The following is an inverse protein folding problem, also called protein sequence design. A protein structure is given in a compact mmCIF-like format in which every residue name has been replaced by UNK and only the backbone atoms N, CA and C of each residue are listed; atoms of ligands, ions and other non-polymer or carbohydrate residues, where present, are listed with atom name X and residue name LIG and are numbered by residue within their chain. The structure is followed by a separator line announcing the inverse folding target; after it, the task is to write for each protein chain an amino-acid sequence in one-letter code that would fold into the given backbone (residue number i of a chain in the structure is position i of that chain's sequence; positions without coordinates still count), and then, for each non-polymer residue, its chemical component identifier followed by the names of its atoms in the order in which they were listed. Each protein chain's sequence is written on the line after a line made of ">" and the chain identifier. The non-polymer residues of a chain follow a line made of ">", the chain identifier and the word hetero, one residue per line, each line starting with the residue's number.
data_IF_618832609103
#
_entry.id   IF_618832609103
#
_cell.length_a   1.000
_cell.length_b   1.000
_cell.length_c   1.000
_cell.angle_alpha   90.00
_cell.angle_beta   90.00
_cell.angle_gamma   90.00
#
_symmetry.space_group_name_H-M   'P 1'
#
loop_
_entity.id
_entity.type
_entity.pdbx_description
1 polymer ?
#
# COMPACT_ATOMS: atom_id res chain seq x y z
N UNK A 1 6.72 -13.28 4.48
CA UNK A 1 7.83 -12.48 3.88
C UNK A 1 7.16 -11.25 3.36
N UNK A 2 6.75 -11.56 1.78
CA UNK A 2 6.05 -10.68 1.33
C UNK A 2 5.11 -9.23 1.76
N UNK A 3 4.04 -10.01 2.64
CA UNK A 3 2.72 -9.14 3.22
C UNK A 3 3.74 -8.81 4.58
N UNK A 4 4.63 -8.73 5.22
CA UNK A 4 5.67 -8.04 6.31
C UNK A 4 6.44 -6.71 5.57
N UNK A 5 7.37 -6.90 4.70
CA UNK A 5 7.89 -6.03 3.68
C UNK A 5 6.88 -4.78 2.97
N UNK A 6 5.37 -5.50 3.26
CA UNK A 6 3.95 -3.94 2.39
C UNK A 6 3.80 -3.34 3.60
N UNK A 7 4.14 -3.18 4.56
CA UNK A 7 3.83 -3.10 6.16
C UNK A 7 4.07 -1.35 5.68
N UNK A 8 4.65 -0.95 5.47
CA UNK A 8 5.78 0.24 5.88
C UNK A 8 5.50 0.85 4.22
N UNK A 9 4.56 0.26 2.95
CA UNK A 9 4.77 0.73 1.81
C UNK A 9 3.61 2.05 1.37
N UNK A 10 3.91 2.38 0.97
CA UNK A 10 2.56 3.38 -0.27
C UNK A 10 2.60 3.25 -1.55
N UNK A 11 1.76 3.60 -1.40
CA UNK A 11 1.67 4.08 -3.54
C UNK A 11 1.12 5.42 -3.81
N UNK A 12 2.16 5.71 -4.41
CA UNK A 12 1.27 7.37 -5.36
C UNK A 12 1.03 7.00 -6.31
N UNK A 13 0.09 8.10 -6.70
CA UNK A 13 -0.50 8.17 -7.77
C UNK A 13 -0.34 9.80 -8.38
N UNK A 14 0.26 10.22 -9.05
CA UNK A 14 0.42 11.10 -9.98
C UNK A 14 0.51 11.65 -11.37
N UNK A 15 -0.62 12.48 -11.73
CA UNK A 15 -0.54 12.78 -12.93
C UNK A 15 0.61 13.27 -13.09
N UNK A 16 0.88 12.35 -14.74
CA UNK A 16 1.68 12.61 -16.07
C UNK A 16 2.10 13.86 -16.28
N UNK A 17 1.39 14.54 -16.20
CA UNK A 17 1.61 16.16 -16.71
C UNK A 17 2.46 17.13 -15.27
N UNK A 18 1.94 16.56 -14.26
CA UNK A 18 3.04 16.98 -12.95
C UNK A 18 4.46 16.04 -12.56
N UNK A 19 4.66 14.92 -13.52
CA UNK A 19 5.65 14.23 -13.07
C UNK A 19 6.51 14.66 -14.20
N UNK A 20 7.67 15.35 -14.23
CA UNK A 20 8.49 15.95 -14.84
C UNK A 20 10.17 15.53 -14.39
N UNK A 21 9.80 13.62 -13.80
CA UNK A 21 11.39 13.42 -13.67
C UNK A 21 11.62 12.38 -14.10
N UNK A 22 12.80 12.62 -14.78
CA UNK A 22 13.47 10.99 -15.27
C UNK A 22 13.68 9.77 -15.11
N UNK A 23 14.07 8.75 -15.48
CA UNK A 23 14.23 7.59 -14.83
C UNK A 23 15.51 7.44 -13.67
N UNK A 24 15.10 7.37 -12.52
CA UNK A 24 15.87 7.62 -11.47
C UNK A 24 15.92 8.42 -10.56
N UNK A 25 15.17 9.34 -10.66
CA UNK A 25 14.84 10.80 -9.73
C UNK A 25 13.64 10.55 -9.17
N UNK A 26 12.75 9.23 -9.15
CA UNK A 26 11.57 9.06 -8.27
C UNK A 26 11.73 9.30 -6.68
N UNK A 27 12.81 9.09 -5.69
CA UNK A 27 13.61 8.80 -4.73
C UNK A 27 13.53 10.43 -4.43
N UNK A 28 13.73 11.13 -5.03
CA UNK A 28 14.33 13.06 -4.77
C UNK A 28 13.13 13.61 -5.01
N UNK A 29 12.06 13.13 -5.99
CA UNK A 29 10.82 13.95 -6.00
C UNK A 29 9.93 13.59 -4.68
N UNK A 30 9.74 12.42 -4.78
CA UNK A 30 9.02 11.74 -3.07
C UNK A 30 9.55 12.19 -1.78
N UNK A 31 10.98 12.43 -1.69
CA UNK A 31 10.97 12.98 -0.86
C UNK A 31 10.86 15.03 -0.99
N UNK A 32 11.03 15.11 -1.78
CA UNK A 32 10.58 16.69 -1.89
C UNK A 32 9.10 16.68 -1.66
N UNK A 33 8.13 15.64 -1.83
CA UNK A 33 6.87 15.92 -1.59
C UNK A 33 6.44 15.11 -0.19
N UNK A 34 7.39 14.19 0.48
CA UNK A 34 7.56 14.06 1.86
C UNK A 34 7.43 15.30 2.27
N UNK A 35 8.59 15.64 2.44
CA UNK A 35 8.96 17.02 3.05
C UNK A 35 7.63 18.07 2.90
N UNK A 36 6.90 18.21 2.17
CA UNK A 36 6.02 19.25 1.97
C UNK A 36 4.86 18.51 2.73
N UNK A 37 4.37 17.57 3.07
CA UNK A 37 3.77 16.72 4.00
C UNK A 37 3.89 16.78 5.55
N UNK A 38 4.89 17.56 5.68
CA UNK A 38 5.50 17.03 7.05
C UNK A 38 6.36 16.18 8.00
N UNK A 39 6.62 15.01 6.28
CA UNK A 39 7.44 13.79 6.63
C UNK A 39 8.46 14.18 6.28
N UNK A 40 9.87 13.85 7.14
CA UNK A 40 11.17 14.00 6.76
C UNK A 40 11.58 13.02 5.45
N UNK A 41 11.88 13.42 4.85
CA UNK A 41 12.16 12.73 3.19
C UNK A 41 13.42 11.79 3.65
N UNK A 42 14.25 11.93 5.01
CA UNK A 42 15.21 10.63 5.23
C UNK A 42 14.21 9.50 5.74
N UNK A 43 12.80 9.68 5.88
CA UNK A 43 12.52 8.51 6.27
C UNK A 43 11.67 7.68 4.95
N UNK A 44 12.12 8.20 3.95
CA UNK A 44 11.94 7.36 2.26
C UNK A 44 12.94 7.04 2.08
N UNK A 45 12.87 5.24 2.21
CA UNK A 45 13.83 4.09 1.45
C UNK A 45 14.28 4.35 -0.05
N UNK A 46 12.92 3.67 -0.50
CA UNK A 46 13.01 3.47 -1.69
C UNK A 46 11.87 3.89 -2.63
N UNK A 47 11.58 4.37 -3.53
CA UNK A 47 10.69 4.90 -4.19
C UNK A 47 10.77 4.20 -5.74
N UNK A 48 9.95 3.46 -6.72
CA UNK A 48 10.43 2.58 -8.08
C UNK A 48 9.04 3.31 -8.62
N UNK A 49 8.73 3.27 -9.64
CA UNK A 49 7.55 3.48 -10.95
C UNK A 49 7.65 1.98 -11.15
N UNK A 50 6.08 2.06 -11.00
CA UNK A 50 5.01 0.91 -11.30
C UNK A 50 4.78 1.09 -13.08
N UNK A 51 6.09 0.36 -14.02
CA UNK A 51 5.60 0.15 -15.70
C UNK A 51 4.72 -0.55 -15.32
N UNK A 52 3.60 -0.68 -15.82
CA UNK A 52 1.74 -1.39 -16.70
C UNK A 52 2.56 -2.07 -17.74
N UNK A 53 2.38 -3.28 -18.44
CA UNK A 53 2.38 -3.40 -19.78
C UNK A 53 1.01 -2.85 -20.62
N UNK A 54 1.58 -1.52 -21.16
CA UNK A 54 1.05 -1.24 -22.08
C UNK A 54 -0.75 -0.97 -22.01
N UNK A 55 -1.67 -1.17 -21.03
CA UNK A 55 -2.70 -0.94 -20.44
C UNK A 55 -2.83 0.34 -20.94
N UNK A 56 -3.19 0.77 -21.47
CA UNK A 56 -3.65 2.51 -21.83
C UNK A 56 -4.46 2.81 -20.66
N UNK A 57 -4.86 2.71 -19.63
CA UNK A 57 -5.98 3.10 -18.13
C UNK A 57 -5.90 4.88 -18.94
N UNK A 58 -7.43 4.83 -19.10
CA UNK A 58 -7.79 5.91 -19.24
C UNK A 58 -6.99 7.76 -18.38
N UNK A 59 -6.92 7.13 -17.05
CA UNK A 59 -6.09 8.49 -16.53
C UNK A 59 -4.72 7.99 -16.78
N UNK A 60 -3.90 9.38 -17.45
CA UNK A 60 -2.49 9.78 -17.61
C UNK A 60 -2.26 9.50 -16.18
N UNK A 61 -1.49 9.03 -15.71
CA UNK A 61 -1.14 8.82 -14.15
C UNK A 61 0.27 7.93 -14.16
N UNK A 62 1.14 8.66 -13.68
CA UNK A 62 2.13 7.54 -12.99
C UNK A 62 1.96 7.27 -11.52
N UNK A 63 2.27 5.74 -11.34
CA UNK A 63 2.36 5.16 -10.07
C UNK A 63 4.01 4.51 -9.67
N UNK A 64 4.31 5.38 -8.40
CA UNK A 64 5.30 5.04 -7.66
C UNK A 64 5.09 4.06 -6.46
N UNK A 65 5.79 3.19 -6.08
CA UNK A 65 5.86 2.10 -5.06
C UNK A 65 6.70 3.21 -4.08
N UNK A 66 6.32 3.60 -2.78
CA UNK A 66 7.57 4.22 -2.06
C UNK A 66 7.41 2.92 -0.70
N UNK A 67 8.73 2.87 -0.72
CA UNK A 67 9.21 2.14 0.73
C UNK A 67 9.40 3.30 1.88
N UNK A 68 8.35 3.18 2.57
CA UNK A 68 9.10 3.77 4.29
C UNK A 68 9.93 3.89 5.04
N UNK A 69 10.72 4.09 5.63
CA UNK A 69 11.43 3.90 7.20
C UNK A 69 10.71 2.70 8.54
N UNK A 70 9.24 3.23 8.15
CA UNK A 70 8.56 3.45 9.30
C UNK A 70 7.30 3.09 9.11
N UNK A 71 6.24 1.96 9.50
CA UNK A 71 4.98 1.87 9.78
C UNK A 71 4.50 3.20 9.95
N UNK A 72 4.84 4.02 11.28
CA UNK A 72 4.09 5.22 11.19
C UNK A 72 4.83 6.36 10.62
N UNK A 73 5.83 6.62 10.14
CA UNK A 73 6.13 7.39 8.73
C UNK A 73 4.94 7.09 7.53
N UNK A 74 4.81 5.74 7.24
CA UNK A 74 3.50 5.86 6.67
C UNK A 74 2.73 6.43 7.24
N UNK A 75 1.87 6.20 8.43
CA UNK A 75 0.77 6.27 8.63
C UNK A 75 0.75 7.79 8.59
N UNK A 76 1.66 8.54 8.73
CA UNK A 76 1.74 10.16 8.75
C UNK A 76 1.59 10.59 7.03
N UNK A 77 2.50 9.92 6.34
CA UNK A 77 2.31 10.61 5.05
C UNK A 77 1.27 10.66 4.24
N UNK A 78 -0.03 9.52 5.13
CA UNK A 78 -1.28 8.88 4.27
C UNK A 78 -2.21 10.12 4.96
N UNK A 79 -2.25 10.60 6.26
CA UNK A 79 -3.07 11.39 6.86
C UNK A 79 -2.79 12.56 6.35
N UNK A 80 -1.47 13.30 6.59
CA UNK A 80 -1.17 14.70 5.59
C UNK A 80 -1.39 14.63 4.38
N UNK A 81 -1.66 13.38 3.38
CA UNK A 81 -2.07 13.66 2.32
C UNK A 81 -3.12 14.46 1.64
N UNK A 82 -4.35 14.56 2.59
CA UNK A 82 -5.24 15.27 2.66
C UNK A 82 -4.60 17.00 1.96
N UNK A 83 -3.66 16.93 2.57
CA UNK A 83 -2.97 19.09 2.33
C UNK A 83 -2.67 19.11 1.22
N UNK A 84 -2.42 17.60 0.04
CA UNK A 84 -2.20 17.99 -1.12
C UNK A 84 -2.94 18.07 -2.14
N UNK A 85 -4.81 18.20 -1.45
CA UNK A 85 -5.41 18.74 -2.44
C UNK A 85 -5.97 20.10 -2.79
N UNK A 86 -5.47 20.63 -1.47
CA UNK A 86 -5.73 22.16 -1.36
C UNK A 86 -4.32 23.06 -1.73
N UNK A 87 -3.53 22.16 -2.43
CA UNK A 87 -2.09 22.99 -2.90
C UNK A 87 -2.33 22.87 -4.04
N UNK A 88 -2.55 23.71 -5.27
CA UNK A 88 -2.53 24.00 -6.79
C UNK A 88 -1.57 23.07 -7.29
N UNK A 89 -0.17 23.21 -6.78
CA UNK A 89 0.97 22.34 -7.63
C UNK A 89 1.09 21.11 -7.30
N UNK A 90 0.31 20.19 -6.44
CA UNK A 90 0.38 18.91 -6.35
C UNK A 90 -1.13 18.53 -6.56
N UNK A 91 -2.17 19.42 -6.79
CA UNK A 91 -3.88 18.76 -7.15
C UNK A 91 -4.13 17.29 -7.51
N UNK A 92 -4.59 16.48 -7.63
CA UNK A 92 -4.37 15.28 -8.46
C UNK A 92 -3.32 14.15 -7.81
N UNK A 93 -2.87 14.73 -7.12
CA UNK A 93 -1.60 13.80 -6.22
C UNK A 93 -2.70 12.65 -5.21
N UNK A 94 -2.47 11.85 -5.15
CA UNK A 94 -2.61 11.09 -4.17
C UNK A 94 -1.96 9.87 -3.80
N UNK A 95 -1.98 9.56 -2.16
CA UNK A 95 -1.42 8.59 -1.43
C UNK A 95 -2.21 7.46 -1.07
N UNK A 96 -2.08 6.20 -1.27
CA UNK A 96 -2.85 5.16 -0.74
C UNK A 96 -1.54 4.44 -0.24
N UNK A 97 -2.57 3.39 0.79
CA UNK A 97 -1.73 2.22 1.19
C UNK A 97 -1.04 1.24 0.40
N UNK A 98 0.14 0.24 0.14
CA UNK A 98 -0.13 -0.86 -0.51
C UNK A 98 -0.42 -1.51 -0.55
N UNK A 99 -2.07 -2.18 -0.98
CA UNK A 99 -2.62 -3.36 -0.16
C UNK A 99 -2.02 -4.11 -1.05
N UNK A 100 -2.46 -5.71 -0.52
CA UNK A 100 -2.20 -7.26 -1.29
C UNK A 100 -3.42 -7.26 -1.94
N UNK A 101 -3.67 -7.99 -3.11
CA UNK A 101 -4.35 -8.08 -4.07
C UNK A 101 -5.47 -8.49 -3.09
N UNK A 102 -5.19 -9.80 -1.85
CA UNK A 102 -6.55 -10.16 -1.08
C UNK A 102 -7.52 -9.06 -0.06
N UNK A 103 -6.37 -8.36 0.45
CA UNK A 103 -6.60 -7.12 1.21
C UNK A 103 -7.74 -6.15 0.03
N UNK A 104 -7.09 -5.88 -1.21
CA UNK A 104 -7.85 -5.14 -1.50
C UNK A 104 -9.52 -5.83 -2.28
N UNK A 105 -9.36 -7.01 -2.41
CA UNK A 105 -10.44 -7.43 -2.91
C UNK A 105 -11.90 -7.64 -1.68
N UNK A 106 -10.87 -8.04 -0.58
CA UNK A 106 -12.01 -7.78 1.33
C UNK A 106 -12.00 -5.99 1.19
N UNK A 107 -11.31 -4.93 0.91
CA UNK A 107 -11.80 -3.75 1.06
C UNK A 107 -12.88 -3.59 0.44
N UNK A 108 -12.61 -3.79 -0.91
CA UNK A 108 -13.83 -3.53 -1.91
C UNK A 108 -15.22 -4.39 -1.59
N UNK A 109 -15.61 -5.36 -1.16
CA UNK A 109 -16.35 -5.83 -1.07
C UNK A 109 -17.01 -5.02 0.62
N UNK A 110 -16.14 -4.85 1.51
CA UNK A 110 -16.78 -3.90 2.66
C UNK A 110 -16.93 -2.89 2.08
N UNK A 111 -16.45 -2.14 1.28
CA UNK A 111 -17.37 -0.87 0.30
C UNK A 111 -18.57 -1.16 -0.28
N UNK A 112 -18.70 -2.05 -0.89
CA UNK A 112 -19.75 -2.74 -1.43
C UNK A 112 -21.38 -2.93 -0.35
N UNK A 113 -20.70 -3.40 0.31
CA UNK A 113 -21.75 -3.99 1.27
C UNK A 113 -22.26 -2.75 2.34
N UNK A 114 -20.87 -1.81 2.71
CA UNK A 114 -21.73 -0.57 2.86
C UNK A 114 -22.36 0.18 2.19
N UNK A 115 -21.84 0.69 0.89
CA UNK A 115 -22.84 1.10 0.05
C UNK A 115 -24.42 0.50 -0.31
N UNK A 116 -24.40 -0.20 -0.23
CA UNK A 116 -25.69 -1.55 -0.60
C UNK A 116 -26.60 -1.08 0.74
N UNK A 117 -25.96 -1.01 1.85
CA UNK A 117 -26.65 -1.09 3.12
C UNK A 117 -27.47 0.75 2.98
N UNK A 118 -26.71 1.75 2.99
CA UNK A 118 -26.70 3.39 2.84
C UNK A 118 -27.94 2.87 1.55
N UNK A 119 -28.09 2.54 0.36
CA UNK A 119 -28.82 2.72 -0.72
C UNK A 119 -29.81 1.60 0.08
N UNK A 120 -30.31 1.28 0.87
CA UNK A 120 -31.51 0.44 1.60
C UNK A 120 -31.73 1.83 3.12
N UNK A 121 -30.92 2.52 3.16
CA UNK A 121 -31.52 3.47 4.23
C UNK A 121 -32.06 4.44 3.72
N UNK A 122 -32.39 5.02 2.19
CA UNK A 122 -32.36 6.17 1.53
C UNK A 122 -34.29 6.23 1.87
N UNK A 123 -34.89 4.96 2.17
CA UNK A 123 -36.07 5.77 2.84
C UNK A 123 -36.68 6.20 4.11
N UNK A 124 -35.63 6.63 4.37
CA UNK A 124 -35.76 7.22 6.37
C UNK A 124 -36.36 8.78 5.51
N UNK A 125 -37.87 8.51 6.27
CA UNK A 125 -38.76 9.95 6.20
C UNK A 125 -38.95 10.77 7.24
N UNK A 126 -37.83 11.87 6.98
CA UNK A 126 -37.56 12.67 8.18
C UNK A 126 -38.80 13.33 8.52
N UNK A 127 -39.65 12.58 9.33
CA UNK A 127 -40.72 13.83 10.05
C UNK A 127 -40.00 14.33 11.35
N UNK A 128 -40.27 15.65 11.19
CA UNK A 128 -39.88 16.33 12.29
C UNK A 128 -38.60 16.54 12.80
N UNK A 129 -37.80 16.60 12.41
CA UNK A 129 -36.55 16.40 12.18
C UNK A 129 -36.07 15.77 13.38
N UNK A 130 -36.04 14.65 13.61
CA UNK A 130 -35.97 13.57 14.33
C UNK A 130 -35.88 12.34 13.21
N UNK A 131 -34.71 11.84 13.34
CA UNK A 131 -34.25 10.31 12.42
C UNK A 131 -35.15 9.45 13.46
N UNK A 132 -36.27 9.16 12.82
CA UNK A 132 -37.09 7.68 13.05
C UNK A 132 -36.31 6.41 12.48
N UNK A 133 -35.12 5.91 12.91
CA UNK A 133 -34.90 4.50 12.39
C UNK A 133 -36.68 3.84 12.62
N UNK A 134 -37.53 3.60 11.68
CA UNK A 134 -38.23 2.56 11.38
C UNK A 134 -37.61 1.31 11.71
N UNK A 135 -37.94 0.55 12.55
CA UNK A 135 -37.61 -1.24 12.59
C UNK A 135 -38.42 -1.45 11.80
N UNK A 136 -37.54 -1.81 10.69
CA UNK A 136 -37.81 -2.98 9.67
C UNK A 136 -36.80 -3.91 9.83
N UNK A 137 -36.77 -4.42 11.04
CA UNK A 137 -36.20 -5.64 11.74
C UNK A 137 -37.15 -7.00 11.66
N UNK A 138 -37.65 -7.46 10.97
CA UNK A 138 -38.36 -7.88 10.76
C UNK A 138 -38.73 -9.07 9.02
N UNK A 139 -37.08 -8.60 8.44
CA UNK A 139 -37.50 -9.59 7.11
C UNK A 139 -35.98 -9.93 6.49
N UNK A 140 -35.46 -10.43 6.88
CA UNK A 140 -33.61 -10.81 6.82
C UNK A 140 -33.49 -12.36 7.42
N UNK A 141 -33.89 -12.75 8.58
CA UNK A 141 -33.70 -14.11 8.93
C UNK A 141 -34.28 -15.13 8.33
N UNK A 142 -34.64 -15.42 7.30
CA UNK A 142 -35.41 -16.26 5.76
C UNK A 142 -34.10 -16.13 5.12
N UNK A 143 -33.37 -15.08 4.27
CA UNK A 143 -32.05 -15.00 3.26
C UNK A 143 -30.74 -15.90 3.98
N UNK A 144 -30.45 -15.77 5.39
CA UNK A 144 -29.17 -16.41 5.25
C UNK A 144 -29.13 -18.04 5.60
N UNK A 145 -30.55 -18.34 6.36
CA UNK A 145 -30.48 -20.05 6.44
C UNK A 145 -30.95 -20.39 4.66
N UNK A 146 -30.79 -19.56 3.78
CA UNK A 146 -31.21 -20.37 2.44
C UNK A 146 -29.86 -20.35 1.58
N UNK A 147 -28.65 -19.66 2.33
CA UNK A 147 -27.46 -19.64 1.80
C UNK A 147 -26.45 -20.70 2.56
N UNK A 148 -26.99 -21.30 3.95
CA UNK A 148 -26.10 -22.71 4.16
C UNK A 148 -26.58 -23.96 3.79
N UNK A 149 -27.63 -23.78 3.43
CA UNK A 149 -28.18 -24.77 2.55
C UNK A 149 -27.79 -25.11 1.31
N UNK A 150 -27.14 -24.61 0.91
CA UNK A 150 -26.69 -24.41 -0.66
C UNK A 150 -25.37 -25.04 -0.96
N UNK A 151 -24.55 -24.81 0.70
CA UNK A 151 -23.38 -24.87 1.02
C UNK A 151 -23.20 -26.55 1.22
N UNK A 152 -23.89 -27.05 2.01
CA UNK A 152 -24.39 -28.17 2.08
C UNK A 152 -24.47 -29.62 1.19
N UNK A 153 -25.05 -28.85 0.32
CA UNK A 153 -25.73 -30.10 -0.66
C UNK A 153 -24.64 -30.13 -1.82
N UNK A 154 -23.19 -29.91 -1.52
CA UNK A 154 -22.28 -30.11 -2.64
C UNK A 154 -21.26 -31.14 -2.25
N UNK A 155 -21.46 -31.63 -1.17
CA UNK A 155 -20.32 -32.90 -0.14
C UNK A 155 -20.82 -34.47 -0.25
N UNK A 156 -21.95 -34.61 -0.55
CA UNK A 156 -22.59 -36.50 -0.58
C UNK A 156 -22.34 -36.99 -1.51
N UNK A 157 -21.60 -36.80 -2.89
CA UNK A 157 -21.39 -37.61 -3.82
C UNK A 157 -20.09 -37.73 -4.42
N UNK A 158 -19.31 -38.30 -3.19
CA UNK A 158 -18.04 -38.81 -3.46
C UNK A 158 -17.67 -40.11 -3.03
N UNK A 159 -18.82 -41.24 -3.08
CA UNK A 159 -18.26 -42.75 -3.08
C UNK A 159 -18.73 -43.59 -4.13
N UNK A 160 -17.55 -43.82 -5.03
CA UNK A 160 -17.28 -45.09 -6.00
C UNK A 160 -16.00 -44.65 -6.13
N UNK A 161 -15.43 -45.19 -5.81
CA UNK A 161 -13.96 -46.05 -6.62
C UNK A 161 -14.60 -47.11 -7.49
N UNK A 162 -13.76 -47.74 -8.21
CA UNK A 162 -12.67 -48.07 -8.84
C UNK A 162 -11.68 -47.94 -10.10
N UNK A 163 -10.39 -48.26 -10.14
CA UNK A 163 -9.17 -48.96 -10.57
C UNK A 163 -9.70 -48.32 -12.35
N UNK A 164 -8.59 -47.65 -12.16
CA UNK A 164 -7.52 -48.33 -13.61
C UNK A 164 -6.26 -47.86 -13.68
N UNK A 165 -5.99 -48.64 -14.15
CA UNK A 165 -3.94 -48.91 -13.91
C UNK A 165 -3.50 -47.66 -14.79
N UNK A 166 -2.14 -48.05 -15.10
CA UNK A 166 -1.19 -47.48 -16.33
C UNK A 166 -0.89 -45.73 -16.32
N UNK A 167 0.33 -46.14 -15.62
CA UNK A 167 1.47 -45.64 -16.32
C UNK A 167 2.83 -45.10 -15.62
N UNK A 168 3.56 -45.92 -15.62
CA UNK A 168 5.15 -45.72 -15.05
C UNK A 168 6.17 -44.54 -16.32
N UNK A 169 5.93 -43.22 -16.02
CA UNK A 169 7.38 -42.70 -16.44
C UNK A 169 7.62 -41.36 -15.64
N UNK A 170 8.77 -42.04 -15.73
CA UNK A 170 9.73 -40.90 -15.55
C UNK A 170 9.84 -39.58 -15.12
N UNK A 171 10.04 -40.04 -12.76
CA UNK A 171 10.98 -39.16 -12.51
C UNK A 171 12.26 -38.01 -13.20
N UNK A 172 12.29 -37.01 -13.58
CA UNK A 172 12.98 -35.94 -13.96
C UNK A 172 13.50 -35.80 -12.78
N UNK A 173 14.70 -36.28 -12.32
CA UNK A 173 15.46 -35.50 -11.25
C UNK A 173 15.87 -34.05 -11.70
N UNK A 174 16.18 -32.95 -11.08
CA UNK A 174 16.82 -31.72 -11.75
C UNK A 174 17.38 -31.72 -10.55
N UNK A 175 18.49 -31.88 -10.55
CA UNK A 175 20.06 -32.01 -10.04
C UNK A 175 20.40 -30.27 -10.07
N UNK A 176 20.00 -29.75 -8.89
CA UNK A 176 20.25 -28.46 -8.95
C UNK A 176 21.84 -28.37 -8.33
N UNK A 177 22.71 -28.39 -9.11
CA UNK A 177 24.26 -28.02 -8.78
C UNK A 177 24.34 -26.83 -7.61
N UNK A 178 25.28 -27.42 -6.49
CA UNK A 178 25.47 -26.43 -5.91
C UNK A 178 26.70 -25.71 -6.26
N UNK A 179 26.59 -24.66 -6.63
CA UNK A 179 28.00 -23.98 -7.39
C UNK A 179 27.99 -22.85 -6.29
N UNK A 180 29.49 -23.08 -5.20
CA UNK A 180 30.10 -22.76 -4.30
C UNK A 180 30.99 -21.72 -5.11
N UNK A 181 30.50 -20.21 -5.20
CA UNK A 181 31.38 -19.06 -5.67
C UNK A 181 31.94 -18.36 -4.44
N UNK A 182 32.70 -18.19 -3.50
CA UNK A 182 33.17 -17.13 -2.37
C UNK A 182 33.93 -16.41 -3.58
N UNK A 183 33.69 -14.77 -3.51
CA UNK A 183 35.38 -14.18 -3.42
C UNK A 183 35.12 -13.93 -2.49
N UNK A 184 36.93 -13.97 -2.69
CA UNK A 184 37.54 -13.88 -1.69
C UNK A 184 38.29 -12.29 -1.38
N UNK A 185 38.55 -11.86 -0.41
CA UNK A 185 39.78 -10.93 0.15
C UNK A 185 39.50 -9.32 -0.85
N UNK A 186 38.91 -8.21 -0.23
CA UNK A 186 40.18 -7.36 0.05
C UNK A 186 40.17 -6.38 1.19
N UNK A 187 40.27 -6.17 2.29
CA UNK A 187 40.27 -5.23 3.58
C UNK A 187 41.46 -4.00 3.05
N UNK A 188 40.54 -2.50 3.09
CA UNK A 188 41.86 -1.60 3.00
C UNK A 188 41.48 -1.05 4.29
N UNK A 189 42.97 -0.80 5.13
CA UNK A 189 42.89 0.12 6.31
C UNK A 189 43.91 1.28 5.34
N UNK A 190 43.30 2.17 6.56
CA UNK A 190 44.01 3.86 6.06
C UNK A 190 43.12 4.34 6.78
N UNK A 191 43.18 4.82 8.00
CA UNK A 191 44.43 5.57 8.56
C UNK A 191 43.99 7.21 8.43
N UNK A 192 42.77 7.96 9.25
CA UNK A 192 43.62 8.98 9.31
C UNK A 192 43.11 9.84 10.69
N UNK A 193 44.11 10.16 11.94
CA UNK A 193 43.95 10.73 12.82
C UNK A 193 44.18 12.37 12.82
N UNK A 194 43.52 12.89 13.27
CA UNK A 194 43.16 14.30 13.98
C UNK A 194 42.22 15.15 14.00
N UNK A 195 41.55 15.37 15.36
CA UNK A 195 41.94 16.63 16.26
C UNK A 195 41.81 17.72 15.95
N UNK A 196 41.01 18.27 16.51
CA UNK A 196 40.99 20.11 16.51
C UNK A 196 39.53 20.26 17.14
N UNK A 197 39.58 20.56 18.47
CA UNK A 197 39.54 21.26 19.20
C UNK A 197 39.45 23.15 19.00
N UNK A 198 38.41 23.22 20.11
CA UNK A 198 38.37 25.18 19.90
C UNK A 198 37.24 25.50 19.30
N UNK A 199 36.21 26.10 19.97
CA UNK A 199 36.28 27.11 20.92
C UNK A 199 34.90 27.75 21.14
N UNK A 200 34.01 28.07 21.90
CA UNK A 200 32.64 28.90 21.99
C UNK A 200 33.26 30.33 21.69
N UNK A 201 31.91 30.68 21.02
CA UNK A 201 31.62 32.87 20.66
C UNK A 201 30.15 32.91 20.87
N UNK A 202 30.37 33.22 21.92
CA UNK A 202 29.40 34.43 23.09
C UNK A 202 30.06 35.42 22.64
N UNK A 203 28.65 35.71 21.95
CA UNK A 203 28.85 38.24 21.43
C UNK A 203 27.31 38.39 21.87
N UNK A 204 26.92 38.18 22.88
CA UNK A 204 25.89 39.46 23.57
C UNK A 204 26.05 40.87 22.66
N UNK A 205 25.07 41.09 22.34
CA UNK A 205 24.50 42.20 22.15
C UNK A 205 23.60 43.22 22.58
N UNK A 206 23.87 44.33 23.99
CA UNK A 206 23.04 44.77 24.83
C UNK A 206 22.42 46.08 23.29
N UNK A 207 21.52 46.09 23.94
CA UNK A 207 20.80 47.71 23.64
C UNK A 207 20.89 48.64 22.63
N UNK A 208 20.59 49.65 22.29
CA UNK A 208 20.21 50.78 22.22
C UNK A 208 19.03 51.61 21.50
N UNK A 209 18.29 52.30 22.25
CA UNK A 209 17.64 53.33 21.88
C UNK A 209 15.71 52.67 21.55
#
# INVERSE_FOLDING_TARGET
>A
KKKEERASNVVASIPATVFDCEEGCEVEYIQKLANKLGVPGSKVKKARKITRAKEKTANNRVLLVVEMESPGAKADMIRSSRKLRDDESHKGIYINEDLTPSERITQRKLRQERDSRNDLLSESETFNGKQQISQKMEFNASFELSRNLALQSSYSDLDSSPNKSHSTSSISSMSFSSDTSTPIITSNSSIAKLSGTSSPHSSRIMNNQ
#
